data_IF_295734107748
#
_entry.id   IF_295734107748
#
_cell.length_a   1.000
_cell.length_b   1.000
_cell.length_c   1.000
_cell.angle_alpha   90.00
_cell.angle_beta   90.00
_cell.angle_gamma   90.00
#
_symmetry.space_group_name_H-M   'P 1'
#
loop_
_entity.id
_entity.type
_entity.pdbx_description
1 polymer ?
#
# COMPACT_ATOMS: atom_id res chain seq x y z
N UNK A 1 -9.16 40.59 -8.42
CA UNK A 1 -8.13 40.07 -6.82
C UNK A 1 -9.17 38.83 -7.02
N UNK A 2 -10.62 39.21 -6.90
CA UNK A 2 -11.42 38.34 -6.02
C UNK A 2 -11.32 36.86 -7.05
N UNK A 3 -11.84 36.96 -8.47
CA UNK A 3 -12.09 36.26 -10.04
C UNK A 3 -10.38 35.20 -9.90
N UNK A 4 -9.75 35.85 -9.74
CA UNK A 4 -8.09 34.86 -9.44
C UNK A 4 -8.28 34.42 -8.35
N UNK A 5 -8.56 34.71 -7.13
CA UNK A 5 -8.84 33.88 -5.82
C UNK A 5 -10.03 32.65 -6.11
N UNK A 6 -11.33 33.11 -6.05
CA UNK A 6 -11.61 31.51 -6.54
C UNK A 6 -11.49 31.02 -7.73
N UNK A 7 -10.96 31.72 -8.64
CA UNK A 7 -10.07 30.44 -9.44
C UNK A 7 -9.17 29.65 -9.10
N UNK A 8 -7.96 29.85 -7.70
CA UNK A 8 -7.22 29.46 -7.34
C UNK A 8 -7.74 28.05 -6.29
N UNK A 9 -8.82 28.25 -5.47
CA UNK A 9 -9.71 27.61 -4.42
C UNK A 9 -10.50 26.70 -5.32
N UNK A 10 -10.96 27.07 -6.16
CA UNK A 10 -12.05 25.95 -7.61
C UNK A 10 -10.67 25.06 -8.33
N UNK A 11 -9.79 25.24 -8.82
CA UNK A 11 -8.72 24.80 -9.50
C UNK A 11 -8.00 23.51 -8.14
N UNK A 12 -7.75 24.21 -7.11
CA UNK A 12 -7.53 23.42 -5.71
C UNK A 12 -8.16 21.94 -5.30
N UNK A 13 -9.58 22.54 -5.30
CA UNK A 13 -10.73 21.46 -4.63
C UNK A 13 -10.79 20.39 -6.61
N UNK A 14 -10.83 20.97 -7.61
CA UNK A 14 -10.45 19.91 -8.70
C UNK A 14 -9.86 19.05 -8.46
N UNK A 15 -8.31 19.55 -8.43
CA UNK A 15 -7.40 18.86 -8.55
C UNK A 15 -7.11 17.65 -7.36
N UNK A 16 -7.70 18.47 -6.05
CA UNK A 16 -7.75 17.45 -4.72
C UNK A 16 -8.55 16.28 -5.03
N UNK A 17 -10.27 16.42 -5.45
CA UNK A 17 -10.98 15.53 -5.99
C UNK A 17 -10.26 14.34 -6.59
N UNK A 18 -9.85 14.56 -8.06
CA UNK A 18 -9.62 14.20 -9.13
C UNK A 18 -8.45 12.89 -8.34
N UNK A 19 -7.44 13.41 -8.19
CA UNK A 19 -6.04 12.80 -6.88
C UNK A 19 -6.86 11.82 -5.99
N UNK A 20 -7.56 12.65 -5.28
CA UNK A 20 -8.09 11.69 -4.34
C UNK A 20 -9.08 10.48 -4.75
N UNK A 21 -9.96 10.33 -6.15
CA UNK A 21 -10.40 9.34 -6.82
C UNK A 21 -9.39 8.21 -7.70
N UNK A 22 -8.25 9.37 -8.50
CA UNK A 22 -7.11 8.36 -8.92
C UNK A 22 -6.45 7.08 -7.92
N UNK A 23 -5.97 8.09 -6.65
CA UNK A 23 -5.31 7.59 -5.86
C UNK A 23 -6.52 6.11 -4.75
N UNK A 24 -7.90 6.51 -5.05
CA UNK A 24 -8.18 5.09 -4.44
C UNK A 24 -8.50 4.47 -5.22
N UNK A 25 -8.34 4.25 -6.61
CA UNK A 25 -8.34 3.18 -7.69
C UNK A 25 -6.57 1.91 -7.68
N UNK A 26 -5.91 3.06 -7.01
CA UNK A 26 -4.20 2.46 -6.55
C UNK A 26 -4.64 1.25 -5.46
N UNK A 27 -4.80 2.47 -4.61
CA UNK A 27 -5.22 1.78 -2.90
C UNK A 27 -5.78 0.64 -2.92
N UNK A 28 -7.00 0.26 -3.84
CA UNK A 28 -8.13 -0.66 -3.72
C UNK A 28 -7.48 -2.23 -3.98
N UNK A 29 -6.25 -2.01 -5.32
CA UNK A 29 -5.79 -2.89 -6.16
C UNK A 29 -5.30 -4.26 -4.43
N UNK A 30 -5.19 -5.48 -4.79
CA UNK A 30 -5.37 -6.38 -3.53
C UNK A 30 -3.78 -6.75 -4.06
N UNK A 31 -2.80 -6.55 -2.96
CA UNK A 31 -1.31 -6.62 -3.00
C UNK A 31 -0.51 -6.51 -1.63
N UNK A 32 0.88 -6.31 -1.01
CA UNK A 32 1.72 -6.66 -0.42
C UNK A 32 1.76 -5.08 1.02
N UNK A 33 1.00 -4.68 0.35
CA UNK A 33 0.41 -3.98 1.51
C UNK A 33 -1.01 -3.42 1.91
N UNK A 34 -1.80 -3.86 0.95
CA UNK A 34 -3.40 -4.61 1.74
C UNK A 34 -3.19 -5.76 2.30
N UNK A 35 -2.79 -6.75 1.95
CA UNK A 35 -1.82 -8.08 3.39
C UNK A 35 -1.40 -7.52 4.52
N UNK A 36 -0.22 -7.19 4.25
CA UNK A 36 0.47 -5.95 5.62
C UNK A 36 -0.60 -5.57 6.67
N UNK A 37 -1.70 -4.72 5.90
CA UNK A 37 -2.12 -3.84 6.85
C UNK A 37 -3.19 -4.64 7.67
N UNK A 38 -3.62 -5.77 6.81
CA UNK A 38 -4.62 -6.59 7.06
C UNK A 38 -4.14 -7.44 8.34
N UNK A 39 -2.65 -8.07 8.50
CA UNK A 39 -2.19 -8.66 9.39
C UNK A 39 -1.76 -7.93 10.26
N UNK A 40 -0.91 -6.65 10.09
CA UNK A 40 -0.72 -5.99 11.47
C UNK A 40 -1.99 -5.43 12.05
N UNK A 41 -3.10 -4.99 11.63
CA UNK A 41 -4.26 -4.58 12.38
C UNK A 41 -4.76 -5.34 12.93
N UNK A 42 -5.18 -6.87 12.55
CA UNK A 42 -5.91 -7.96 13.53
C UNK A 42 -4.55 -8.30 14.85
N UNK A 43 -3.10 -8.50 14.15
CA UNK A 43 -2.29 -8.49 15.09
C UNK A 43 -2.13 -7.81 16.40
N UNK A 44 -2.48 -6.40 16.37
CA UNK A 44 -1.96 -5.46 17.06
C UNK A 44 -2.91 -5.39 18.21
N UNK A 45 -2.68 -4.73 19.61
CA UNK A 45 -3.12 -4.10 21.11
C UNK A 45 -4.33 -3.89 20.66
N UNK A 46 -4.87 -2.75 21.58
CA UNK A 46 -6.11 -2.16 21.30
C UNK A 46 -6.31 -1.32 20.96
N UNK A 47 -4.93 -0.56 19.99
CA UNK A 47 -5.43 0.14 18.83
C UNK A 47 -4.84 -0.20 17.65
N UNK A 48 -5.03 -1.70 17.12
CA UNK A 48 -5.26 -2.34 15.66
C UNK A 48 -6.04 -1.57 14.70
N UNK A 49 -7.17 -0.81 14.79
CA UNK A 49 -7.70 0.00 14.23
C UNK A 49 -7.64 1.26 13.56
N UNK A 50 -6.21 1.56 14.23
CA UNK A 50 -5.26 2.60 13.98
C UNK A 50 -4.12 2.58 13.00
N UNK A 51 -3.91 1.08 12.84
CA UNK A 51 -2.81 0.37 11.84
C UNK A 51 -2.50 1.04 10.67
N UNK A 52 -4.14 1.47 10.30
CA UNK A 52 -4.01 1.61 8.33
C UNK A 52 -3.31 3.42 8.28
N UNK A 53 -3.61 4.41 9.73
CA UNK A 53 -2.68 5.63 9.78
C UNK A 53 -1.03 5.69 9.69
N UNK A 54 -0.93 4.24 10.77
CA UNK A 54 0.84 4.72 10.60
C UNK A 54 1.78 3.75 9.74
N UNK A 55 1.26 2.92 8.50
CA UNK A 55 1.27 2.67 7.31
C UNK A 55 1.28 3.35 6.48
N UNK A 56 -0.27 4.20 6.40
CA UNK A 56 0.35 5.19 5.34
C UNK A 56 0.85 6.09 5.44
N UNK A 57 1.31 6.82 6.79
CA UNK A 57 1.89 7.68 7.08
C UNK A 57 3.42 7.18 6.33
N UNK A 58 4.34 5.76 6.70
CA UNK A 58 5.47 5.70 6.16
C UNK A 58 5.17 6.04 4.27
N UNK A 59 4.31 5.35 4.06
CA UNK A 59 3.27 5.32 2.65
C UNK A 59 3.44 6.90 1.69
N UNK A 60 2.83 7.73 2.42
CA UNK A 60 3.31 8.99 1.94
C UNK A 60 4.52 9.74 2.28
N UNK A 61 5.54 9.06 2.81
CA UNK A 61 6.78 9.49 2.74
C UNK A 61 7.26 9.56 1.44
N UNK A 62 7.29 8.09 1.20
CA UNK A 62 7.78 7.63 -0.17
C UNK A 62 7.17 8.05 -1.15
N UNK A 63 5.84 8.38 -1.24
CA UNK A 63 5.21 9.00 -1.93
C UNK A 63 5.73 10.34 -2.18
N UNK A 64 5.99 11.31 -1.15
CA UNK A 64 6.74 12.75 -1.46
C UNK A 64 8.04 12.74 -2.21
N UNK A 65 8.80 10.97 -1.71
CA UNK A 65 9.91 11.50 -2.13
C UNK A 65 9.71 11.43 -3.78
N UNK A 66 8.88 10.36 -4.33
CA UNK A 66 9.23 10.12 -5.66
C UNK A 66 8.38 11.43 -6.27
N UNK A 67 7.51 11.86 -5.86
CA UNK A 67 6.74 13.39 -6.53
C UNK A 67 8.31 14.27 -6.81
N UNK A 68 8.89 14.67 -5.65
CA UNK A 68 9.85 15.14 -5.40
C UNK A 68 10.74 14.92 -6.84
N UNK A 69 11.29 13.74 -6.91
CA UNK A 69 12.15 13.25 -7.92
C UNK A 69 11.72 13.33 -9.29
N UNK A 70 10.11 12.91 -9.62
CA UNK A 70 9.55 13.17 -10.59
C UNK A 70 9.63 14.47 -11.22
N UNK A 71 9.79 15.23 -10.39
CA UNK A 71 9.54 17.38 -10.61
C UNK A 71 11.36 17.06 -11.30
N UNK A 72 12.05 16.96 -10.35
CA UNK A 72 13.70 17.00 -10.78
C UNK A 72 14.30 16.06 -12.18
N UNK A 73 12.53 15.24 -12.82
CA UNK A 73 12.75 14.93 -14.24
C UNK A 73 12.93 13.48 -14.19
N UNK A 74 12.94 12.94 -12.76
CA UNK A 74 13.03 11.08 -12.54
C UNK A 74 12.44 10.75 -13.74
N UNK A 75 11.37 10.72 -14.40
CA UNK A 75 10.56 10.39 -15.19
C UNK A 75 11.23 9.77 -16.69
N UNK A 76 12.04 10.89 -16.74
CA UNK A 76 13.31 10.33 -18.19
C UNK A 76 13.67 8.71 -17.34
N UNK A 77 14.22 8.05 -16.59
CA UNK A 77 14.59 6.90 -15.74
C UNK A 77 13.51 6.09 -16.03
N UNK A 78 12.28 6.28 -15.50
CA UNK A 78 10.94 5.74 -15.39
C UNK A 78 10.27 5.23 -16.51
N UNK A 79 10.37 6.41 -17.60
CA UNK A 79 10.20 5.87 -18.84
C UNK A 79 10.82 4.95 -19.88
N UNK A 80 12.17 4.51 -19.19
CA UNK A 80 12.97 4.22 -19.81
C UNK A 80 12.63 2.73 -20.11
N UNK A 81 12.76 1.64 -21.11
CA UNK A 81 12.26 0.08 -21.32
C UNK A 81 13.27 -0.84 -20.58
N UNK A 82 14.43 -0.12 -20.60
CA UNK A 82 14.99 -1.48 -19.86
C UNK A 82 14.85 -1.02 -18.13
N UNK A 83 14.96 -0.14 -17.56
CA UNK A 83 14.55 0.68 -15.96
C UNK A 83 13.18 -0.44 -15.71
N UNK A 84 11.81 -0.37 -16.81
CA UNK A 84 11.04 -0.83 -16.57
C UNK A 84 10.85 -2.25 -16.16
N UNK A 85 11.19 -2.99 -17.46
CA UNK A 85 11.71 -4.16 -17.37
C UNK A 85 12.37 -4.62 -16.12
N UNK A 86 13.11 -3.81 -15.62
CA UNK A 86 14.47 -4.53 -14.52
C UNK A 86 13.67 -4.39 -13.28
N UNK A 87 12.47 -3.37 -13.34
CA UNK A 87 11.21 -3.09 -12.33
C UNK A 87 10.00 -3.75 -11.57
N UNK A 88 9.58 -4.34 -13.19
CA UNK A 88 8.79 -5.59 -13.43
C UNK A 88 9.17 -6.78 -13.18
N UNK A 89 10.63 -7.02 -13.16
CA UNK A 89 11.48 -8.39 -13.33
C UNK A 89 11.47 -8.86 -11.53
N UNK A 90 11.97 -7.50 -11.20
CA UNK A 90 12.95 -7.46 -9.77
C UNK A 90 11.17 -7.26 -8.93
N UNK A 91 10.60 -6.90 -9.26
CA UNK A 91 9.21 -6.33 -8.31
C UNK A 91 8.32 -7.57 -8.26
N UNK A 92 8.15 -8.35 -9.69
CA UNK A 92 7.42 -9.16 -9.87
C UNK A 92 7.93 -10.17 -8.72
N UNK A 93 9.35 -10.98 -9.10
CA UNK A 93 9.24 -11.80 -8.44
C UNK A 93 9.87 -11.66 -6.96
N UNK A 94 9.80 -10.96 -6.26
CA UNK A 94 9.41 -10.01 -5.06
C UNK A 94 7.66 -10.29 -4.54
N UNK A 95 7.11 -10.20 -5.79
CA UNK A 95 5.54 -10.56 -5.58
C UNK A 95 5.56 -11.72 -5.43
N UNK A 96 5.76 -12.64 -5.79
CA UNK A 96 5.70 -13.80 -5.90
C UNK A 96 6.28 -14.46 -4.68
N UNK A 97 7.41 -14.16 -4.14
CA UNK A 97 7.85 -14.28 -2.83
C UNK A 97 7.09 -13.94 -1.96
N UNK A 98 6.66 -12.96 -1.86
CA UNK A 98 5.35 -12.35 -0.77
C UNK A 98 4.53 -13.63 -1.27
N UNK A 99 3.79 -13.77 -2.02
CA UNK A 99 2.59 -14.65 -2.08
C UNK A 99 2.69 -15.83 -1.91
N UNK A 100 3.61 -16.71 -2.14
CA UNK A 100 4.47 -17.82 -1.97
C UNK A 100 4.64 -17.90 -0.24
N UNK A 101 5.30 -16.70 0.56
CA UNK A 101 5.04 -16.65 1.91
C UNK A 101 4.28 -16.69 2.39
N UNK A 102 2.93 -16.27 2.17
CA UNK A 102 2.16 -16.30 3.21
C UNK A 102 1.29 -17.36 2.76
N UNK A 103 1.17 -18.28 1.96
CA UNK A 103 0.57 -19.51 1.57
C UNK A 103 1.22 -20.34 2.51
N UNK A 104 2.80 -20.54 2.63
CA UNK A 104 3.38 -21.26 3.19
C UNK A 104 3.00 -21.07 4.71
N UNK A 105 2.34 -19.85 4.72
CA UNK A 105 2.85 -19.41 6.39
C UNK A 105 1.58 -20.21 6.42
N UNK A 106 0.28 -19.64 6.28
CA UNK A 106 -1.03 -20.55 6.40
C UNK A 106 -0.74 -22.08 6.38
N UNK A 107 -0.24 -22.68 5.52
CA UNK A 107 -0.34 -23.82 5.31
C UNK A 107 0.61 -24.34 6.68
N UNK A 108 1.51 -24.14 7.20
CA UNK A 108 2.45 -24.49 8.43
C UNK A 108 1.19 -23.79 9.80
N UNK A 109 0.57 -23.39 9.58
CA UNK A 109 0.29 -22.45 11.09
C UNK A 109 0.94 -21.42 11.73
N UNK A 110 2.04 -21.10 10.61
CA UNK A 110 2.61 -20.21 11.57
C UNK A 110 1.65 -18.70 11.29
N UNK A 111 0.71 -18.32 10.97
CA UNK A 111 0.35 -16.92 11.22
C UNK A 111 0.16 -17.07 12.78
N UNK A 112 -0.09 -16.22 13.52
CA UNK A 112 -0.44 -16.04 14.71
C UNK A 112 -2.22 -15.96 14.84
N UNK A 113 -2.00 -16.74 15.57
CA UNK A 113 -4.09 -17.01 15.74
C UNK A 113 -4.42 -16.75 16.67
N UNK A 114 -3.88 -16.04 17.91
CA UNK A 114 -3.75 -16.05 19.80
C UNK A 114 -5.21 -14.67 19.80
N UNK A 115 -5.26 -13.80 18.33
CA UNK A 115 -6.00 -12.52 18.64
C UNK A 115 -7.74 -13.05 18.26
N UNK A 116 -7.83 -14.74 17.52
CA UNK A 116 -9.00 -15.54 17.42
C UNK A 116 -9.38 -16.37 18.77
N UNK A 117 -8.50 -16.49 19.65
CA UNK A 117 -8.30 -17.40 20.76
C UNK A 117 -9.10 -16.71 22.08
N UNK A 118 -8.32 -15.11 21.82
CA UNK A 118 -8.80 -14.30 23.27
C UNK A 118 -9.83 -14.01 23.04
N UNK A 119 -10.48 -13.65 22.10
CA UNK A 119 -12.53 -13.68 21.95
C UNK A 119 -13.29 -14.50 22.14
N UNK A 120 -12.54 -16.02 22.22
CA UNK A 120 -13.59 -16.95 22.78
C UNK A 120 -13.45 -17.25 24.15
N UNK A 121 -12.10 -17.01 25.09
CA UNK A 121 -11.87 -17.21 26.31
C UNK A 121 -11.34 -15.50 26.72
N UNK A 122 -12.39 -14.66 27.44
CA UNK A 122 -12.49 -13.30 28.18
C UNK A 122 -11.66 -13.14 29.41
N UNK A 123 -11.03 -14.38 30.17
CA UNK A 123 -10.64 -14.77 31.45
C UNK A 123 -8.98 -15.08 31.69
N UNK A 124 -8.69 -15.53 30.33
CA UNK A 124 -7.15 -15.19 30.16
C UNK A 124 -6.78 -14.02 30.36
N UNK A 125 -5.48 -13.31 31.33
CA UNK A 125 -4.82 -12.55 31.23
C UNK A 125 -3.94 -13.02 30.16
N UNK A 126 -3.34 -11.60 29.21
CA UNK A 126 -2.25 -12.10 28.18
C UNK A 126 -0.91 -12.70 28.70
N UNK A 127 -0.86 -13.81 28.52
CA UNK A 127 0.46 -14.55 28.92
C UNK A 127 1.45 -14.16 28.15
N UNK A 128 2.07 -13.18 27.91
CA UNK A 128 3.63 -12.96 27.23
C UNK A 128 4.11 -14.10 27.10
N UNK A 129 3.93 -15.67 26.05
CA UNK A 129 4.22 -16.96 26.14
C UNK A 129 4.18 -16.52 24.57
N UNK A 130 5.83 -16.87 24.26
CA UNK A 130 6.43 -17.44 23.24
C UNK A 130 6.20 -16.46 21.93
N UNK A 131 7.61 -15.38 22.31
CA UNK A 131 8.42 -15.23 20.76
C UNK A 131 8.61 -16.41 19.60
N UNK A 132 7.46 -16.50 19.14
CA UNK A 132 7.77 -17.20 18.17
C UNK A 132 7.94 -16.02 17.24
N UNK A 133 8.94 -15.52 17.13
CA UNK A 133 8.98 -14.96 15.78
C UNK A 133 9.95 -15.38 14.69
N UNK A 134 8.96 -15.82 14.11
CA UNK A 134 9.21 -16.10 12.34
C UNK A 134 9.94 -14.54 12.17
N UNK A 135 11.13 -14.98 11.75
CA UNK A 135 11.80 -13.76 11.07
C UNK A 135 12.05 -12.79 10.09
N UNK A 136 10.92 -12.23 10.64
CA UNK A 136 10.58 -11.28 9.56
C UNK A 136 11.02 -9.92 10.15
N UNK A 137 12.06 -9.64 9.63
CA UNK A 137 13.22 -8.70 9.92
C UNK A 137 12.59 -7.77 10.73
N UNK A 138 13.18 -7.50 11.94
CA UNK A 138 12.89 -6.13 12.94
C UNK A 138 12.12 -4.68 12.24
N UNK A 139 12.63 -4.88 10.89
CA UNK A 139 11.98 -2.99 10.18
C UNK A 139 10.61 -3.39 9.85
N UNK A 140 9.97 -4.68 9.81
CA UNK A 140 8.50 -4.62 9.73
C UNK A 140 8.01 -4.69 10.91
N UNK A 141 8.26 -4.41 12.05
CA UNK A 141 7.89 -4.28 13.26
C UNK A 141 7.08 -2.79 13.18
N UNK A 142 7.96 -2.02 13.13
CA UNK A 142 7.55 -0.65 12.82
C UNK A 142 5.87 -0.54 12.03
N UNK A 143 5.34 -0.11 11.80
CA UNK A 143 3.93 -0.32 10.95
C UNK A 143 4.87 0.97 9.69
N UNK A 144 5.34 1.98 9.91
CA UNK A 144 5.95 3.09 8.99
C UNK A 144 6.68 2.78 8.31
N UNK A 145 7.86 1.95 9.06
CA UNK A 145 8.88 1.41 7.98
C UNK A 145 8.56 0.46 7.26
N UNK A 146 7.40 -0.63 7.20
CA UNK A 146 7.12 -1.72 6.73
C UNK A 146 6.36 -1.12 5.80
N UNK A 147 5.38 0.21 6.10
CA UNK A 147 4.24 0.85 4.87
C UNK A 147 5.54 1.23 3.58
N UNK A 148 7.01 1.46 3.70
CA UNK A 148 8.26 1.79 3.00
C UNK A 148 8.30 0.85 2.71
N UNK A 149 8.79 -0.13 3.13
CA UNK A 149 9.57 -1.30 2.47
C UNK A 149 8.78 -2.07 1.61
N UNK A 150 7.24 -2.16 2.10
CA UNK A 150 6.38 -3.14 1.40
C UNK A 150 5.98 -2.56 0.18
N UNK A 151 5.44 -1.60 -0.17
CA UNK A 151 5.61 0.03 -0.55
C UNK A 151 6.32 -0.34 -2.22
N UNK A 152 7.37 -0.13 -1.77
CA UNK A 152 8.69 -0.02 -2.57
C UNK A 152 9.34 -0.99 -3.17
N UNK A 153 8.66 -2.08 -2.53
CA UNK A 153 8.94 -3.74 -2.98
C UNK A 153 7.97 -3.94 -4.31
N UNK A 154 6.72 -3.36 -4.52
CA UNK A 154 5.93 -3.64 -5.17
C UNK A 154 6.12 -2.87 -6.76
N UNK A 155 6.02 -3.87 -7.82
CA UNK A 155 6.50 -3.26 -8.97
C UNK A 155 5.43 -2.31 -9.54
N UNK A 156 4.37 -2.68 -9.30
CA UNK A 156 2.87 -1.77 -9.67
C UNK A 156 3.01 -0.31 -8.96
N UNK A 157 3.07 -0.55 -7.65
CA UNK A 157 3.89 1.20 -6.86
C UNK A 157 4.75 2.11 -8.24
N UNK A 158 5.62 1.53 -8.64
CA UNK A 158 6.67 2.03 -9.79
C UNK A 158 6.41 2.27 -11.10
N UNK A 159 5.55 1.36 -11.41
CA UNK A 159 4.85 1.56 -12.81
C UNK A 159 3.20 2.39 -12.39
N UNK A 160 2.61 2.71 -11.67
CA UNK A 160 1.41 3.80 -11.60
C UNK A 160 2.31 5.12 -11.22
N UNK A 161 3.29 5.13 -10.93
CA UNK A 161 3.80 6.59 -10.58
C UNK A 161 4.51 6.98 -12.09
N UNK A 162 4.83 6.17 -12.62
CA UNK A 162 5.84 6.17 -14.13
C UNK A 162 4.68 6.89 -15.11
N UNK A 163 3.32 6.65 -14.58
CA UNK A 163 2.49 5.87 -16.00
C UNK A 163 1.42 7.23 -15.18
N UNK A 164 0.48 6.56 -14.27
CA UNK A 164 -1.04 7.46 -13.91
C UNK A 164 -0.42 8.75 -12.97
N UNK A 165 0.69 8.37 -12.58
CA UNK A 165 0.74 9.55 -11.19
C UNK A 165 1.90 10.15 -12.08
N UNK A 166 2.37 10.38 -12.71
CA UNK A 166 3.11 11.05 -13.98
C UNK A 166 2.19 12.09 -14.96
N UNK A 167 1.33 11.04 -15.29
CA UNK A 167 0.96 11.99 -16.16
C UNK A 167 -0.54 12.98 -16.08
N UNK A 168 -1.21 12.73 -14.70
CA UNK A 168 -1.60 13.37 -13.44
C UNK A 168 -0.98 15.10 -13.16
N UNK A 169 0.42 14.60 -12.88
CA UNK A 169 1.31 15.73 -12.81
C UNK A 169 1.22 16.35 -13.64
N UNK A 170 1.88 15.76 -15.14
CA UNK A 170 1.89 16.62 -16.37
C UNK A 170 -0.07 17.54 -16.77
N UNK A 171 -0.73 17.15 -16.52
CA UNK A 171 -2.25 16.99 -17.30
C UNK A 171 -2.78 18.42 -16.25
N UNK A 172 -2.68 18.81 -14.85
CA UNK A 172 -2.77 19.01 -13.82
C UNK A 172 -1.81 20.45 -13.47
N UNK A 173 -0.76 20.41 -14.31
CA UNK A 173 0.42 21.24 -14.65
C UNK A 173 1.40 21.58 -12.94
N UNK A 174 1.47 20.13 -12.16
CA UNK A 174 2.15 20.16 -10.87
C UNK A 174 3.45 20.40 -10.99
N UNK A 175 4.08 21.52 -10.20
CA UNK A 175 5.57 22.27 -10.32
C UNK A 175 5.56 23.00 -8.60
N UNK A 176 6.54 23.13 -8.36
CA UNK A 176 7.38 23.81 -7.19
C UNK A 176 6.75 25.84 -7.56
N UNK A 177 6.64 25.65 -8.43
CA UNK A 177 6.12 26.92 -8.70
C UNK A 177 4.57 26.95 -8.09
N UNK A 178 3.67 26.33 -8.97
CA UNK A 178 2.35 25.88 -8.47
C UNK A 178 2.02 25.13 -7.25
N UNK A 179 2.89 25.22 -5.85
CA UNK A 179 2.65 25.13 -4.55
C UNK A 179 1.02 24.63 -4.00
N UNK A 180 -0.15 25.67 -4.42
CA UNK A 180 -0.95 25.02 -3.97
C UNK A 180 -1.84 23.89 -4.70
N UNK A 181 -1.31 23.98 -6.03
CA UNK A 181 -1.75 22.56 -6.89
C UNK A 181 -1.09 21.30 -6.87
N UNK A 182 0.72 21.15 -6.44
CA UNK A 182 1.22 20.38 -5.49
C UNK A 182 0.44 19.97 -4.35
N UNK A 183 0.30 20.95 -3.16
CA UNK A 183 -0.38 20.54 -1.67
C UNK A 183 -2.02 19.21 -2.15
N UNK A 184 -2.95 20.00 -3.40
CA UNK A 184 -3.86 19.71 -3.66
C UNK A 184 -3.53 18.21 -4.02
N UNK A 185 -3.04 18.11 -4.90
CA UNK A 185 -2.42 16.81 -5.43
C UNK A 185 -2.24 15.85 -4.41
N UNK A 186 -0.84 16.15 -3.62
CA UNK A 186 -0.55 15.43 -2.40
C UNK A 186 -0.88 15.27 -1.22
N UNK A 187 -2.23 16.24 -0.56
CA UNK A 187 -3.24 15.59 0.01
C UNK A 187 -4.32 14.85 -0.40
N UNK A 188 -4.86 15.55 -1.68
CA UNK A 188 -5.71 14.39 -2.41
C UNK A 188 -5.51 13.12 -2.58
N UNK A 189 -4.03 13.10 -2.98
CA UNK A 189 -3.60 11.50 -3.20
C UNK A 189 -3.77 10.77 -2.02
N UNK A 190 -2.79 11.32 -0.96
CA UNK A 190 -2.71 10.58 0.76
C UNK A 190 -4.27 10.40 1.38
N UNK A 191 -5.14 11.55 0.83
CA UNK A 191 -6.40 11.21 1.72
C UNK A 191 -7.20 10.32 1.30
N UNK A 192 -7.14 9.59 -0.46
CA UNK A 192 -7.65 8.11 -0.99
C UNK A 192 -6.93 7.19 -0.66
N UNK A 193 -5.47 7.21 -0.37
CA UNK A 193 -5.15 6.02 0.43
C UNK A 193 -5.14 5.85 2.00
N UNK A 194 -4.78 6.72 2.48
CA UNK A 194 -5.57 6.69 4.10
C UNK A 194 -7.26 6.58 4.31
N UNK A 195 -8.17 6.67 3.72
CA UNK A 195 -9.05 6.79 3.64
C UNK A 195 -9.69 5.27 3.18
N UNK A 196 -9.35 4.44 2.42
CA UNK A 196 -9.07 3.33 2.17
C UNK A 196 -8.59 2.50 2.80
N UNK A 197 -6.83 2.64 3.47
CA UNK A 197 -6.26 1.67 4.15
C UNK A 197 -7.03 1.48 5.53
N UNK A 198 -7.33 3.05 6.49
CA UNK A 198 -7.68 3.06 7.20
C UNK A 198 -9.07 2.30 7.82
N UNK A 199 -9.86 2.40 6.45
CA UNK A 199 -11.53 1.52 6.51
C UNK A 199 -11.01 0.07 6.45
N UNK A 200 -9.79 -0.58 5.91
CA UNK A 200 -8.94 -1.87 5.99
C UNK A 200 -9.07 -1.95 6.94
N UNK A 201 -8.12 -1.56 7.77
CA UNK A 201 -7.98 -1.49 9.59
C UNK A 201 -8.62 -1.55 9.74
N UNK A 202 -9.83 -0.88 10.16
CA UNK A 202 -10.94 -0.57 10.58
C UNK A 202 -11.84 -2.21 10.11
N UNK A 203 -12.30 -2.49 9.25
CA UNK A 203 -12.87 -3.33 8.86
C UNK A 203 -11.95 -5.07 9.33
N UNK A 204 -10.90 -4.81 9.30
CA UNK A 204 -9.87 -6.02 9.69
C UNK A 204 -9.84 -6.14 11.50
N UNK A 205 -9.87 -4.95 12.11
CA UNK A 205 -9.49 -5.38 13.62
C UNK A 205 -10.86 -5.12 14.26
N UNK A 206 -11.97 -4.96 13.89
CA UNK A 206 -13.18 -5.14 14.20
C UNK A 206 -13.98 -6.52 13.71
N UNK A 207 -13.64 -6.62 12.18
CA UNK A 207 -14.57 -7.76 11.57
C UNK A 207 -13.79 -9.26 11.48
N UNK A 208 -12.64 -9.36 10.95
CA UNK A 208 -11.70 -10.40 11.07
C UNK A 208 -10.90 -10.94 12.16
N UNK A 209 -11.17 -10.43 13.34
CA UNK A 209 -11.57 -11.11 14.71
C UNK A 209 -11.99 -12.07 15.40
N UNK A 210 -13.49 -11.68 14.75
CA UNK A 210 -14.56 -12.29 15.13
C UNK A 210 -14.76 -13.70 14.05
N UNK A 211 -14.02 -13.75 13.10
CA UNK A 211 -14.15 -14.81 11.72
C UNK A 211 -13.77 -16.17 12.48
N UNK A 212 -13.91 -16.91 11.94
CA UNK A 212 -13.61 -18.61 12.18
C UNK A 212 -11.82 -18.57 11.42
N UNK A 213 -11.04 -19.29 11.51
CA UNK A 213 -9.92 -19.43 11.54
C UNK A 213 -9.90 -20.00 9.91
N UNK A 214 -10.89 -20.77 9.59
CA UNK A 214 -10.80 -21.52 7.65
C UNK A 214 -10.97 -19.99 7.21
N UNK A 215 -12.41 -18.74 7.09
CA UNK A 215 -12.02 -17.59 6.59
C UNK A 215 -11.66 -16.94 6.76
N UNK A 216 -10.57 -16.35 7.71
CA UNK A 216 -9.14 -15.75 7.60
C UNK A 216 -8.15 -15.99 6.61
N UNK A 217 -7.86 -17.64 6.38
CA UNK A 217 -6.64 -18.30 6.54
C UNK A 217 -7.01 -18.12 4.44
N UNK A 218 -8.55 -18.18 4.50
CA UNK A 218 -8.96 -18.41 3.14
C UNK A 218 -8.87 -16.58 2.35
N UNK A 219 -9.02 -15.49 3.39
CA UNK A 219 -8.80 -14.45 2.73
C UNK A 219 -6.91 -13.90 2.39
N UNK A 220 -6.36 -15.08 3.75
CA UNK A 220 -5.12 -14.43 3.45
C UNK A 220 -4.22 -15.61 2.05
N UNK A 221 -4.87 -16.53 1.60
CA UNK A 221 -4.95 -17.27 0.75
C UNK A 221 -5.18 -16.70 -0.47
N UNK A 222 -6.15 -16.56 -0.75
CA UNK A 222 -6.65 -15.42 -1.75
C UNK A 222 -6.05 -14.14 -2.09
N UNK A 223 -4.89 -13.29 -1.45
CA UNK A 223 -4.34 -12.20 -1.14
C UNK A 223 -3.03 -13.27 -2.19
N UNK A 224 -2.66 -13.94 -1.39
CA UNK A 224 -1.04 -14.86 -2.03
C UNK A 224 -1.31 -15.04 -3.25
N UNK A 225 -2.52 -15.74 -3.55
CA UNK A 225 -2.68 -16.32 -5.17
C UNK A 225 -2.36 -14.82 -6.24
N UNK A 226 -3.45 -13.99 -5.74
CA UNK A 226 -3.44 -12.68 -6.37
C UNK A 226 -2.04 -12.35 -6.56
N UNK A 227 -1.23 -11.97 -5.63
CA UNK A 227 -0.13 -11.58 -5.47
C UNK A 227 1.24 -12.30 -6.63
N UNK A 228 0.72 -13.47 -6.55
CA UNK A 228 1.76 -14.35 -7.55
C UNK A 228 0.93 -14.78 -8.86
N UNK A 229 -0.54 -14.53 -9.29
CA UNK A 229 -0.84 -13.92 -10.57
C UNK A 229 -0.22 -12.74 -11.12
N UNK A 230 -0.27 -11.49 -9.81
CA UNK A 230 -0.14 -10.26 -10.36
C UNK A 230 1.52 -10.16 -11.00
N UNK A 231 2.58 -10.68 -9.84
CA UNK A 231 4.29 -10.82 -9.75
C UNK A 231 4.43 -11.13 -10.98
N UNK A 232 3.67 -12.37 -11.99
CA UNK A 232 4.23 -12.70 -12.72
C UNK A 232 3.55 -12.07 -14.04
N UNK A 233 2.45 -11.36 -13.88
CA UNK A 233 1.59 -10.91 -14.97
C UNK A 233 2.53 -9.43 -15.37
N UNK A 234 3.25 -8.86 -14.01
CA UNK A 234 4.32 -7.52 -14.01
C UNK A 234 5.49 -7.47 -14.33
N UNK A 235 5.88 -8.88 -14.20
CA UNK A 235 7.36 -9.44 -14.51
C UNK A 235 7.39 -9.32 -16.03
N UNK A 236 6.02 -10.10 -16.41
CA UNK A 236 6.32 -10.57 -18.18
C UNK A 236 5.72 -9.33 -19.21
N UNK A 237 4.72 -8.47 -18.28
CA UNK A 237 3.87 -7.50 -19.40
C UNK A 237 5.14 -6.34 -19.89
N UNK A 238 6.31 -5.97 -19.32
CA UNK A 238 7.68 -4.99 -20.23
C UNK A 238 7.67 -5.72 -21.55
N UNK A 239 7.85 -6.80 -21.66
CA UNK A 239 8.70 -7.65 -22.63
C UNK A 239 6.88 -7.87 -23.97
N UNK A 240 6.09 -7.62 -23.67
CA UNK A 240 5.16 -8.02 -24.91
C UNK A 240 4.61 -6.27 -24.86
N UNK A 241 4.72 -5.67 -24.88
CA UNK A 241 4.08 -3.71 -24.69
C UNK A 241 5.10 -3.27 -24.53
N UNK A 242 6.07 -3.25 -25.54
CA UNK A 242 6.81 -2.11 -25.77
C UNK A 242 6.48 -0.73 -25.88
N UNK A 243 6.51 0.05 -24.83
CA UNK A 243 5.91 1.35 -25.29
C UNK A 243 7.24 2.22 -25.34
#
# INVERSE_FOLDING_TARGET
MLDNFTSYISSFWIIFSFSFLVALTGAMAPGPLLTYTIIKSVQSGKRGYLMGLWIITGHAILEMVIIIFLLFGFSFVLQNIIVVRTIGVAGGALLIYFGLSIILNVHKGNIPIYFLSSVNSPDHEPQKGAHSSTKINKGLDNPIVGGIVVSMSNPYWWVWWATIGFAFMIQFGISFKEWPSLLAFFIGHEAGDLAWYLFVSILSFFGLRYLNKKIYYGILVCCGIFMILFGIYMGISPFYHPQ
#
